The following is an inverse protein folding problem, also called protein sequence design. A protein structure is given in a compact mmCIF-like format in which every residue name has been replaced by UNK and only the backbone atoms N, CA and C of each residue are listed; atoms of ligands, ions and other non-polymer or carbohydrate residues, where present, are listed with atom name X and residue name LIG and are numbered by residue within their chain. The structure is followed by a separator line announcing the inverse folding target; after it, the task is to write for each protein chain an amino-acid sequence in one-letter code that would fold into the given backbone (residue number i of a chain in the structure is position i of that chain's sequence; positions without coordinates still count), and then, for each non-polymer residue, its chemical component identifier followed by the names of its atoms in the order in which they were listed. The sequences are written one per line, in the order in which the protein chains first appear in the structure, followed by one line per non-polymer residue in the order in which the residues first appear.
data_IF_248037907379
#
_entry.id   IF_248037907379
#
_cell.length_a   1.000
_cell.length_b   1.000
_cell.length_c   1.000
_cell.angle_alpha   90.00
_cell.angle_beta   90.00
_cell.angle_gamma   90.00
#
_symmetry.space_group_name_H-M   'P 1'
#
loop_
_entity.id
_entity.type
_entity.pdbx_description
1 polymer ?
#
# COMPACT_ATOMS: atom_id res chain seq x y z
N UNK A 1 13.38 -8.12 -1.56
CA UNK A 1 12.01 -9.08 -1.93
C UNK A 1 10.80 -8.36 -1.84
N UNK A 2 10.07 -8.78 -3.13
CA UNK A 2 8.99 -7.56 -3.83
C UNK A 2 8.10 -8.32 -3.20
N UNK A 3 6.94 -8.03 -3.02
CA UNK A 3 5.45 -8.87 -2.85
C UNK A 3 4.22 -7.87 -3.65
N UNK A 4 4.09 -8.48 -4.72
CA UNK A 4 2.50 -8.03 -5.02
C UNK A 4 0.99 -8.64 -4.25
N UNK A 5 0.99 -7.09 -3.64
CA UNK A 5 -0.73 -7.46 -3.08
C UNK A 5 -1.99 -7.47 -3.94
N UNK A 6 -2.71 -8.29 -3.96
CA UNK A 6 -4.25 -7.73 -4.37
C UNK A 6 -4.97 -6.71 -3.40
N UNK A 7 -5.45 -5.60 -4.04
CA UNK A 7 -6.19 -4.65 -3.13
C UNK A 7 -7.45 -4.55 -3.64
N UNK A 8 -8.34 -5.81 -2.73
CA UNK A 8 -9.91 -5.56 -3.11
C UNK A 8 -10.25 -4.12 -2.86
N UNK A 9 -11.46 -3.51 -3.44
CA UNK A 9 -12.51 -2.51 -3.65
C UNK A 9 -12.81 -2.46 -2.28
N UNK A 10 -12.73 -1.29 -1.63
CA UNK A 10 -13.33 -0.81 0.01
C UNK A 10 -12.87 -1.06 1.09
N UNK A 11 -13.58 -1.71 2.08
CA UNK A 11 -13.06 -0.99 3.38
C UNK A 11 -11.88 -2.13 3.81
N UNK A 12 -10.91 -3.25 3.33
CA UNK A 12 -9.93 -3.76 3.22
C UNK A 12 -8.58 -2.62 2.83
N UNK A 13 -8.93 -1.67 2.30
CA UNK A 13 -8.01 -1.02 1.33
C UNK A 13 -7.00 -0.41 2.68
N UNK A 14 -7.71 0.30 4.15
CA UNK A 14 -7.39 1.33 4.85
C UNK A 14 -6.07 -0.02 5.49
N UNK A 15 -6.58 -1.60 5.21
CA UNK A 15 -5.95 -2.37 6.24
C UNK A 15 -4.59 -2.62 5.38
N UNK A 16 -4.69 -3.01 4.20
CA UNK A 16 -3.69 -2.75 3.29
C UNK A 16 -2.80 -2.02 3.19
N UNK A 17 -3.10 -0.89 2.85
CA UNK A 17 -2.06 0.19 3.17
C UNK A 17 -1.40 0.04 4.32
N UNK A 18 -2.12 0.05 5.49
CA UNK A 18 -1.03 -0.31 6.73
C UNK A 18 -0.39 -1.26 6.97
N UNK A 19 -0.59 -2.11 6.21
CA UNK A 19 0.38 -3.82 6.40
C UNK A 19 1.26 -3.25 5.38
N UNK A 20 1.24 -2.70 4.16
CA UNK A 20 2.36 -2.07 3.28
C UNK A 20 3.59 -1.57 3.87
N UNK A 21 2.55 -0.62 4.47
CA UNK A 21 3.71 0.80 5.07
C UNK A 21 4.48 -0.54 6.39
N UNK A 22 3.46 -1.08 7.08
CA UNK A 22 4.44 -1.98 7.82
C UNK A 22 5.82 -2.58 7.39
N UNK A 23 5.58 -3.41 6.04
CA UNK A 23 6.20 -4.37 5.80
C UNK A 23 7.48 -4.01 5.16
N UNK A 24 6.96 -2.40 4.71
CA UNK A 24 8.27 -1.30 4.31
C UNK A 24 9.12 -1.23 5.66
N UNK A 25 9.07 -1.23 6.80
CA UNK A 25 10.10 -1.26 7.63
C UNK A 25 10.41 -2.25 8.35
N UNK A 26 10.03 -3.25 7.70
CA UNK A 26 11.19 -4.43 7.85
C UNK A 26 11.99 -4.95 6.24
N UNK A 27 12.08 -3.80 5.98
CA UNK A 27 12.59 -3.91 4.39
C UNK A 27 11.86 -4.83 3.59
N UNK A 28 10.69 -5.21 3.41
CA UNK A 28 9.92 -5.76 2.06
C UNK A 28 9.04 -5.03 1.78
N UNK A 29 9.74 -5.26 -0.13
CA UNK A 29 9.50 -4.08 -0.99
C UNK A 29 7.72 -4.41 -1.22
N UNK A 30 6.63 -3.81 -1.39
CA UNK A 30 5.68 -3.82 -1.60
C UNK A 30 4.76 -3.28 -2.92
N UNK A 31 4.02 -3.79 -3.70
CA UNK A 31 3.13 -3.50 -4.53
C UNK A 31 1.63 -3.71 -4.66
N UNK A 32 0.95 -2.67 -4.48
CA UNK A 32 -0.33 -2.95 -4.48
C UNK A 32 -1.00 -2.39 -5.36
N UNK A 33 -1.38 -4.03 -5.87
CA UNK A 33 -2.45 -3.83 -7.63
C UNK A 33 -3.62 -3.78 -7.25
N UNK A 34 -4.28 -3.01 -7.83
CA UNK A 34 -5.83 -2.57 -7.60
C UNK A 34 -5.95 -0.94 -7.84
N UNK A 35 -7.35 -0.57 -6.74
CA UNK A 35 -7.54 0.92 -7.50
C UNK A 35 -7.01 1.92 -7.04
N UNK A 36 -5.91 2.42 -7.20
CA UNK A 36 -4.67 3.23 -7.27
C UNK A 36 -5.00 4.43 -6.66
N UNK A 37 -5.97 4.90 -7.02
CA UNK A 37 -6.49 6.65 -6.29
C UNK A 37 -6.94 6.08 -5.14
N UNK A 38 -8.06 5.26 -4.85
CA UNK A 38 -8.49 4.89 -3.33
C UNK A 38 -7.34 4.28 -2.45
N UNK A 39 -6.22 3.33 -3.31
CA UNK A 39 -4.75 3.44 -2.61
C UNK A 39 -4.03 4.56 -2.07
N UNK A 40 -3.90 5.36 -2.75
CA UNK A 40 -2.89 6.39 -2.45
C UNK A 40 -3.65 7.25 -1.56
N UNK A 41 -5.04 6.94 -1.79
CA UNK A 41 -5.71 8.16 -0.85
C UNK A 41 -5.73 7.40 0.85
N UNK A 42 -5.57 6.27 0.84
CA UNK A 42 -5.31 5.73 1.60
C UNK A 42 -4.28 5.82 2.58
N UNK A 43 -2.71 5.73 1.54
CA UNK A 43 -1.50 5.59 1.81
C UNK A 43 -1.52 7.20 2.55
N UNK A 44 -1.69 7.83 1.87
CA UNK A 44 -2.04 9.47 2.41
C UNK A 44 -2.58 9.83 3.75
N UNK A 45 -3.70 9.31 4.25
CA UNK A 45 -4.16 9.19 5.18
C UNK A 45 -3.45 8.70 6.88
N UNK A 46 -2.26 8.07 6.30
CA UNK A 46 -1.52 7.00 7.43
C UNK A 46 -0.27 8.29 7.79
N UNK A 47 -0.71 9.46 7.72
CA UNK A 47 0.56 10.58 7.69
C UNK A 47 1.56 11.13 7.47
N UNK A 48 1.43 10.59 6.35
CA UNK A 48 3.36 10.52 5.18
C UNK A 48 3.13 10.29 4.19
N UNK A 49 4.30 10.68 3.32
CA UNK A 49 4.84 10.42 2.15
C UNK A 49 4.48 8.89 1.72
N UNK A 50 4.46 8.17 0.80
CA UNK A 50 4.27 6.73 0.24
C UNK A 50 5.89 6.56 0.84
N UNK A 51 6.02 5.34 1.50
CA UNK A 51 7.39 5.08 1.94
C UNK A 51 8.00 4.64 0.10
N UNK A 52 9.67 4.37 0.28
CA UNK A 52 10.01 4.34 -0.82
C UNK A 52 10.31 2.85 -1.27
N UNK A 53 9.54 2.08 -0.22
CA UNK A 53 9.27 0.61 -0.40
C UNK A 53 7.73 0.54 -1.20
N UNK A 54 6.41 1.38 -1.16
CA UNK A 54 5.36 1.12 -1.34
C UNK A 54 5.11 1.34 -2.78
N UNK A 55 4.94 0.79 -3.82
CA UNK A 55 4.56 1.08 -5.25
C UNK A 55 2.96 0.96 -4.99
N UNK A 56 1.89 1.47 -6.39
CA UNK A 56 0.72 1.58 -6.20
C UNK A 56 0.15 1.17 -8.07
N UNK A 57 0.38 0.06 -8.47
CA UNK A 57 -0.45 0.07 -9.74
C UNK A 57 -1.56 -0.32 -9.89
N UNK A 58 -2.25 -0.57 -11.28
CA UNK A 58 -3.62 -0.39 -11.77
C UNK A 58 -3.45 -1.40 -12.47
#
# INVERSE_FOLDING_TARGET
MRVALDAPAGAALAALAAGAVSACREGIEVELVGPAEALRAELARLGGPVPPGVSVVD
#
